data_IF_953977947925
#
_entry.id   IF_953977947925
#
_cell.length_a   1.000
_cell.length_b   1.000
_cell.length_c   1.000
_cell.angle_alpha   90.00
_cell.angle_beta   90.00
_cell.angle_gamma   90.00
#
_symmetry.space_group_name_H-M   'P 1'
#
loop_
_entity.id
_entity.type
_entity.pdbx_description
1 polymer ?
#
# COMPACT_ATOMS: atom_id res chain seq x y z
N UNK A 1 48.14 17.84 -5.91
CA UNK A 1 46.69 18.77 -5.96
C UNK A 1 45.87 17.73 -6.36
N UNK A 2 46.04 16.42 -7.24
CA UNK A 2 45.11 15.88 -8.01
C UNK A 2 44.69 14.40 -7.45
N UNK A 3 44.55 14.21 -5.83
CA UNK A 3 44.94 13.13 -5.43
C UNK A 3 43.82 13.43 -4.00
N UNK A 4 42.86 13.66 -4.28
CA UNK A 4 41.95 13.92 -3.34
C UNK A 4 40.46 13.72 -3.67
N UNK A 5 40.36 12.58 -4.74
CA UNK A 5 39.07 11.89 -4.64
C UNK A 5 39.68 10.86 -3.49
N UNK A 6 38.89 10.66 -2.28
CA UNK A 6 37.75 10.51 -2.49
C UNK A 6 36.63 9.85 -1.49
N UNK A 7 36.25 10.73 -0.61
CA UNK A 7 34.97 10.10 0.30
C UNK A 7 33.92 11.08 0.58
N UNK A 8 34.02 11.65 -1.15
CA UNK A 8 32.21 11.88 -1.29
C UNK A 8 31.36 10.72 -1.65
N UNK A 9 30.76 10.23 -0.32
CA UNK A 9 29.90 9.17 -0.64
C UNK A 9 28.66 9.83 -1.39
N UNK A 10 28.43 9.79 -3.11
CA UNK A 10 27.62 10.07 -3.22
C UNK A 10 26.74 8.36 -2.34
N UNK A 11 26.09 8.94 -1.40
CA UNK A 11 24.52 8.76 -1.08
C UNK A 11 23.74 9.22 -2.04
N UNK A 12 23.60 8.19 -2.90
CA UNK A 12 22.12 8.44 -4.04
C UNK A 12 21.17 8.58 -2.54
N UNK A 13 20.80 9.99 -2.52
CA UNK A 13 19.88 10.14 -1.34
C UNK A 13 18.73 9.74 -1.87
N UNK A 14 17.98 8.34 -1.95
CA UNK A 14 16.93 7.94 -2.13
C UNK A 14 16.15 8.62 -1.67
N UNK A 15 15.11 9.45 -2.52
CA UNK A 15 14.16 10.47 -2.06
C UNK A 15 13.17 9.96 -1.19
N UNK A 16 13.20 10.63 0.11
CA UNK A 16 12.59 9.90 0.85
C UNK A 16 11.12 11.14 0.99
N UNK A 17 9.80 10.18 0.97
CA UNK A 17 9.01 10.77 1.01
C UNK A 17 8.85 11.14 2.58
N UNK A 18 8.49 12.57 2.21
CA UNK A 18 7.53 12.81 4.01
C UNK A 18 6.68 13.16 3.98
N UNK A 19 5.90 12.09 4.70
CA UNK A 19 4.43 11.89 5.38
C UNK A 19 4.23 12.32 6.67
N UNK A 20 3.34 13.70 6.54
CA UNK A 20 3.26 14.06 7.50
C UNK A 20 1.57 14.20 7.81
N UNK A 21 1.18 13.77 9.32
CA UNK A 21 0.13 13.73 9.66
C UNK A 21 -0.95 14.98 9.94
N UNK A 22 -2.23 14.78 9.35
CA UNK A 22 -2.94 16.63 9.54
C UNK A 22 -3.47 16.27 10.72
N UNK A 23 -4.83 15.15 11.66
CA UNK A 23 -5.42 15.47 12.29
C UNK A 23 -4.02 15.59 13.90
N UNK A 24 -5.08 16.71 14.85
CA UNK A 24 -4.20 16.41 15.98
C UNK A 24 -5.44 16.79 16.72
N UNK A 25 -4.90 16.43 18.62
CA UNK A 25 -6.18 16.57 19.33
C UNK A 25 -5.38 17.79 20.45
N UNK A 26 -4.58 18.80 19.90
CA UNK A 26 -4.71 20.13 20.34
C UNK A 26 -6.11 20.46 20.94
N UNK A 27 -5.82 21.10 22.30
CA UNK A 27 -6.75 21.78 23.09
C UNK A 27 -6.87 23.03 22.37
N UNK A 28 -6.11 23.69 21.71
CA UNK A 28 -6.21 25.13 21.10
C UNK A 28 -6.67 24.54 19.37
N UNK A 29 -6.78 23.79 19.06
CA UNK A 29 -7.51 23.89 17.72
C UNK A 29 -8.73 23.64 17.97
N UNK A 30 -9.84 24.63 17.10
CA UNK A 30 -11.02 25.15 17.27
C UNK A 30 -11.75 23.80 16.54
N UNK A 31 -11.41 22.91 16.07
CA UNK A 31 -11.90 21.80 15.62
C UNK A 31 -11.86 20.70 16.38
N UNK A 32 -11.17 20.06 17.23
CA UNK A 32 -11.02 19.44 18.22
C UNK A 32 -12.64 19.79 19.40
N UNK A 33 -13.20 20.66 18.90
CA UNK A 33 -14.90 21.23 19.89
C UNK A 33 -15.96 20.85 18.77
N UNK A 34 -16.79 20.71 20.12
CA UNK A 34 -18.41 19.89 18.81
C UNK A 34 -18.86 21.76 18.44
N UNK A 35 -18.32 22.58 19.10
CA UNK A 35 -18.76 24.15 18.90
C UNK A 35 -18.18 24.44 18.29
N UNK A 36 -16.71 24.00 17.67
CA UNK A 36 -15.96 24.71 16.17
C UNK A 36 -15.60 25.80 16.84
N UNK A 37 -14.59 26.08 17.89
CA UNK A 37 -14.17 27.09 18.80
C UNK A 37 -13.40 26.17 19.96
N UNK A 38 -12.35 27.02 20.48
CA UNK A 38 -11.69 26.50 21.99
C UNK A 38 -12.42 27.51 22.46
N UNK A 39 -12.74 26.15 23.99
CA UNK A 39 -13.10 26.93 24.88
C UNK A 39 -12.64 27.83 25.57
N UNK A 40 -13.58 29.23 26.08
CA UNK A 40 -13.32 30.28 26.79
C UNK A 40 -13.42 30.07 28.31
N UNK A 41 -12.98 31.20 29.24
CA UNK A 41 -13.46 31.54 30.62
C UNK A 41 -14.31 30.60 31.15
N UNK A 42 -16.01 30.75 30.96
CA UNK A 42 -17.25 30.72 31.29
C UNK A 42 -17.67 29.32 30.55
N UNK A 43 -16.78 28.48 29.81
CA UNK A 43 -17.28 27.31 29.23
C UNK A 43 -17.05 26.42 30.40
N UNK A 44 -17.71 25.34 30.22
CA UNK A 44 -17.70 23.82 31.23
C UNK A 44 -17.26 22.78 30.34
N UNK A 45 -15.48 22.36 30.22
CA UNK A 45 -15.07 21.66 29.33
C UNK A 45 -15.46 20.27 29.33
N UNK A 46 -16.00 19.37 29.07
CA UNK A 46 -16.16 17.93 28.84
C UNK A 46 -15.51 17.20 27.92
N UNK A 47 -15.03 16.08 28.28
CA UNK A 47 -14.10 14.92 28.03
C UNK A 47 -14.90 13.84 28.19
N UNK A 48 -15.22 12.97 27.17
CA UNK A 48 -16.21 11.78 27.09
C UNK A 48 -15.72 11.17 28.43
N UNK A 49 -16.11 10.62 29.40
CA UNK A 49 -15.37 9.50 30.09
C UNK A 49 -14.85 8.28 29.90
N UNK A 50 -15.86 7.83 28.79
CA UNK A 50 -14.66 6.47 28.48
C UNK A 50 -14.13 6.34 27.10
N UNK A 51 -13.45 7.23 26.74
CA UNK A 51 -12.50 8.13 25.31
C UNK A 51 -11.54 8.18 26.10
N UNK A 52 -10.57 7.52 25.21
CA UNK A 52 -9.23 7.79 25.18
C UNK A 52 -8.73 8.73 24.61
N UNK A 53 -7.99 9.22 25.32
CA UNK A 53 -7.41 10.48 24.42
C UNK A 53 -6.17 11.42 25.46
N UNK A 54 -5.48 12.08 24.64
CA UNK A 54 -3.94 12.50 24.73
C UNK A 54 -4.40 13.95 24.25
N UNK A 55 -3.91 15.00 25.16
CA UNK A 55 -4.41 16.27 25.04
C UNK A 55 -3.31 17.31 24.83
N UNK A 56 -2.72 18.00 23.81
CA UNK A 56 -1.62 19.18 24.04
C UNK A 56 -1.88 19.82 24.39
N UNK A 57 -1.19 21.10 25.11
CA UNK A 57 -1.74 22.24 25.42
C UNK A 57 -1.01 23.26 25.42
N UNK A 58 -0.51 24.32 24.87
CA UNK A 58 0.07 25.18 24.24
C UNK A 58 -0.24 26.28 24.91
N UNK A 59 -0.73 26.66 25.56
CA UNK A 59 -1.32 27.58 26.16
C UNK A 59 -2.27 27.66 27.48
N UNK A 60 -1.57 28.70 28.30
CA UNK A 60 -2.99 29.06 29.84
C UNK A 60 -4.36 29.22 29.09
N UNK A 61 -5.31 28.21 30.14
CA UNK A 61 -6.79 28.62 29.79
C UNK A 61 -7.49 28.71 31.47
N UNK A 62 -8.53 29.59 31.28
CA UNK A 62 -9.03 29.85 32.70
C UNK A 62 -10.09 29.11 32.43
N UNK A 63 -10.76 28.28 33.42
CA UNK A 63 -12.31 27.37 33.04
C UNK A 63 -12.94 27.48 34.27
N UNK A 64 -14.54 27.30 33.84
CA UNK A 64 -15.07 27.16 34.72
C UNK A 64 -15.18 25.93 35.57
N UNK A 65 -15.19 24.71 34.54
CA UNK A 65 -15.10 23.69 35.12
C UNK A 65 -14.74 22.28 34.03
N UNK A 66 -13.91 21.45 34.59
CA UNK A 66 -13.34 20.47 33.26
C UNK A 66 -13.70 19.00 34.06
N UNK A 67 -14.33 18.18 33.18
CA UNK A 67 -14.15 16.95 33.43
C UNK A 67 -13.37 16.08 32.36
N UNK A 68 -12.45 15.59 33.44
CA UNK A 68 -11.62 14.49 32.14
C UNK A 68 -11.82 13.26 32.33
N UNK A 69 -11.56 12.11 30.91
CA UNK A 69 -11.32 11.19 31.14
C UNK A 69 -11.04 10.04 31.69
N UNK A 70 -11.41 8.84 31.58
CA UNK A 70 -10.91 7.94 32.85
C UNK A 70 -9.53 7.61 32.50
N UNK A 71 -9.05 7.68 30.71
CA UNK A 71 -7.90 7.15 30.27
C UNK A 71 -7.75 8.24 29.81
N UNK A 72 -6.65 8.92 29.90
CA UNK A 72 -5.55 10.14 29.00
C UNK A 72 -4.50 10.86 29.87
N UNK A 73 -4.01 11.80 28.95
CA UNK A 73 -2.76 12.70 29.30
C UNK A 73 -3.13 14.35 28.82
N UNK A 74 -3.11 14.76 29.59
CA UNK A 74 -2.74 16.36 29.29
C UNK A 74 -0.87 16.97 29.04
N UNK A 75 -0.73 16.96 27.72
CA UNK A 75 0.79 17.53 27.69
C UNK A 75 0.75 18.81 27.75
N UNK A 76 1.42 19.13 28.85
CA UNK A 76 1.38 20.75 28.95
C UNK A 76 2.82 21.16 28.33
N UNK A 77 2.76 21.97 27.54
CA UNK A 77 3.63 23.28 27.00
C UNK A 77 4.60 23.79 28.12
N UNK A 78 5.57 24.54 27.74
CA UNK A 78 6.51 25.58 28.60
C UNK A 78 5.71 26.73 28.79
N UNK A 79 4.60 26.95 30.33
CA UNK A 79 3.65 27.89 30.19
C UNK A 79 2.53 27.57 30.06
N UNK A 80 1.72 26.28 29.71
CA UNK A 80 -0.01 25.94 29.71
C UNK A 80 -0.18 25.55 31.00
N UNK A 81 -0.68 26.14 31.16
CA UNK A 81 -1.76 25.61 32.64
C UNK A 81 -3.41 25.55 32.97
N UNK A 82 -3.98 25.51 33.20
CA UNK A 82 -5.30 25.31 33.60
C UNK A 82 -5.20 25.80 34.62
N UNK A 83 -6.50 27.23 35.26
CA UNK A 83 -6.83 27.90 36.27
C UNK A 83 -8.16 27.76 36.39
N UNK A 84 -8.89 27.95 37.67
CA UNK A 84 -10.32 28.36 37.88
C UNK A 84 -10.30 29.67 37.68
N UNK A 85 -11.81 29.74 36.93
CA UNK A 85 -12.41 31.11 36.51
C UNK A 85 -12.70 31.89 37.67
N UNK A 86 -11.86 33.23 37.76
CA UNK A 86 -12.48 34.20 38.77
C UNK A 86 -13.41 34.79 38.64
N UNK A 87 -14.14 34.74 38.01
CA UNK A 87 -15.52 35.79 37.48
C UNK A 87 -15.11 37.07 36.93
N UNK A 88 -13.87 37.19 36.39
CA UNK A 88 -13.35 38.13 35.92
C UNK A 88 -14.13 38.49 34.45
N UNK A 89 -14.59 39.78 33.93
CA UNK A 89 -14.74 39.77 32.49
C UNK A 89 -14.20 39.13 31.21
N UNK A 90 -14.11 38.51 30.83
CA UNK A 90 -13.70 37.74 29.32
C UNK A 90 -14.19 38.55 27.93
N UNK A 91 -13.55 39.57 27.33
CA UNK A 91 -14.00 39.72 26.04
C UNK A 91 -14.09 38.54 25.16
N UNK A 92 -15.32 38.26 24.79
CA UNK A 92 -15.63 36.79 23.67
C UNK A 92 -15.82 36.00 24.18
N UNK A 93 -16.19 35.76 25.46
CA UNK A 93 -17.17 34.72 26.15
C UNK A 93 -18.27 35.37 27.13
N UNK A 94 -18.77 36.08 26.57
CA UNK A 94 -20.39 36.28 27.33
C UNK A 94 -20.92 35.54 28.31
N UNK A 95 -21.46 34.40 27.53
CA UNK A 95 -22.21 33.38 27.20
C UNK A 95 -21.46 31.90 27.26
N UNK A 96 -21.19 31.55 28.59
CA UNK A 96 -20.62 30.56 28.68
C UNK A 96 -21.50 29.27 28.32
N UNK A 97 -20.88 28.33 27.69
CA UNK A 97 -21.01 27.38 27.52
C UNK A 97 -20.88 25.63 27.61
N UNK A 98 -21.61 24.09 28.06
CA UNK A 98 -20.75 23.45 27.91
C UNK A 98 -19.90 22.87 26.70
N UNK A 99 -18.81 22.87 26.24
CA UNK A 99 -18.10 22.67 25.12
C UNK A 99 -17.47 21.27 24.97
N UNK A 100 -17.75 19.87 24.47
CA UNK A 100 -17.31 18.71 23.92
C UNK A 100 -16.01 18.61 23.36
N UNK A 101 -15.17 17.76 23.48
CA UNK A 101 -14.36 17.34 23.11
C UNK A 101 -14.74 16.43 22.25
N UNK A 102 -14.35 16.29 20.63
CA UNK A 102 -14.49 15.26 19.90
C UNK A 102 -13.48 14.58 19.81
N UNK A 103 -14.57 12.83 19.39
CA UNK A 103 -13.96 12.04 19.06
C UNK A 103 -13.15 11.74 18.18
N UNK A 104 -11.66 11.34 18.52
CA UNK A 104 -10.58 10.88 17.75
C UNK A 104 -10.39 9.57 17.32
N UNK A 105 -10.73 8.62 18.29
CA UNK A 105 -10.72 7.28 17.81
C UNK A 105 -11.01 6.79 15.99
N UNK A 106 -11.73 7.53 15.36
CA UNK A 106 -12.10 7.03 13.76
C UNK A 106 -10.49 7.58 12.76
N UNK A 107 -10.07 8.18 13.69
CA UNK A 107 -8.76 8.51 12.42
C UNK A 107 -8.07 7.80 12.05
N UNK A 108 -7.93 6.95 10.86
CA UNK A 108 -7.20 6.22 10.76
C UNK A 108 -5.84 6.35 9.84
N UNK A 109 -4.82 5.30 10.53
CA UNK A 109 -3.77 5.34 9.32
C UNK A 109 -4.23 5.24 8.02
N UNK A 110 -4.89 4.16 7.42
CA UNK A 110 -4.62 4.54 6.05
C UNK A 110 -6.01 4.82 5.64
N UNK A 111 -6.44 6.24 6.06
CA UNK A 111 -6.89 7.42 5.44
C UNK A 111 -5.91 8.09 4.29
N UNK A 112 -6.17 8.15 3.30
CA UNK A 112 -5.04 8.86 2.48
C UNK A 112 -5.64 10.58 2.38
N UNK A 113 -6.66 11.00 3.44
CA UNK A 113 -6.83 12.65 3.11
C UNK A 113 -6.43 13.31 4.72
N UNK A 114 -5.71 11.87 5.60
CA UNK A 114 -5.44 12.55 6.99
C UNK A 114 -3.51 12.81 6.53
N UNK A 115 -3.07 12.29 5.58
CA UNK A 115 -1.90 12.68 5.34
C UNK A 115 -1.58 13.74 4.30
N UNK A 116 -0.16 14.48 4.20
CA UNK A 116 0.23 15.15 3.33
C UNK A 116 1.85 15.16 2.83
N UNK A 117 1.80 15.59 2.08
CA UNK A 117 3.62 15.39 1.55
C UNK A 117 4.07 16.23 2.01
N UNK A 118 5.48 16.79 2.18
CA UNK A 118 5.82 17.72 2.80
C UNK A 118 7.48 17.60 2.35
N UNK A 119 8.07 18.79 2.60
CA UNK A 119 9.79 18.62 2.12
C UNK A 119 10.28 18.32 3.21
N UNK A 120 11.35 17.75 3.21
CA UNK A 120 12.36 17.76 4.59
C UNK A 120 12.34 18.80 5.64
N UNK A 121 12.33 19.44 5.14
CA UNK A 121 11.94 21.07 5.71
C UNK A 121 10.70 20.88 6.54
N UNK A 122 9.69 20.17 6.67
CA UNK A 122 8.32 20.20 7.55
C UNK A 122 7.52 21.34 6.15
N UNK A 123 8.04 21.82 5.07
CA UNK A 123 6.73 22.90 4.54
C UNK A 123 5.83 22.15 3.69
N UNK A 124 4.82 22.61 2.88
CA UNK A 124 4.47 21.97 2.53
C UNK A 124 4.76 21.51 0.67
N UNK A 125 4.53 20.39 0.51
CA UNK A 125 5.50 20.40 -1.28
C UNK A 125 4.58 21.18 -2.22
N UNK A 126 4.92 22.13 -3.03
CA UNK A 126 4.60 22.75 -3.43
C UNK A 126 3.44 22.05 -4.78
N UNK A 127 2.19 22.21 -5.02
CA UNK A 127 1.46 21.61 -6.06
C UNK A 127 2.38 21.19 -7.64
N UNK A 128 2.45 19.87 -7.73
CA UNK A 128 3.45 19.94 -9.16
C UNK A 128 2.43 19.01 -9.89
N UNK A 129 2.95 18.71 -11.50
CA UNK A 129 2.67 18.04 -12.31
C UNK A 129 2.89 16.85 -11.72
N UNK A 130 3.40 16.22 -10.93
CA UNK A 130 3.28 15.06 -10.25
C UNK A 130 2.18 14.49 -8.84
N UNK A 131 1.75 13.66 -8.89
CA UNK A 131 0.51 13.46 -7.73
C UNK A 131 1.31 11.52 -7.72
N UNK A 132 0.46 11.63 -6.35
CA UNK A 132 0.51 9.56 -5.96
C UNK A 132 -0.69 9.00 -6.14
N UNK A 133 -0.59 7.66 -6.57
CA UNK A 133 -1.62 7.53 -6.18
C UNK A 133 -2.12 6.63 -4.67
N UNK A 134 -3.56 6.57 -4.79
CA UNK A 134 -3.98 6.44 -2.97
C UNK A 134 -3.47 5.69 -2.58
N UNK A 135 -2.77 4.37 -2.52
CA UNK A 135 -2.05 3.34 -2.09
C UNK A 135 -1.02 4.07 -1.17
N UNK A 136 -0.30 5.28 -2.24
CA UNK A 136 1.11 6.10 -2.21
C UNK A 136 0.79 7.38 -1.43
N UNK A 137 -0.64 7.47 -0.99
CA UNK A 137 -0.42 8.88 -0.60
C UNK A 137 -1.02 8.40 1.00
N UNK A 138 -1.23 7.59 1.98
CA UNK A 138 -0.72 7.17 2.61
C UNK A 138 0.64 6.58 3.16
N UNK A 139 1.52 6.45 4.45
CA UNK A 139 3.13 6.19 4.66
C UNK A 139 3.15 4.74 3.76
N UNK A 140 4.40 4.90 3.09
CA UNK A 140 4.81 3.85 2.28
C UNK A 140 6.11 2.53 3.41
N UNK A 141 6.61 1.85 3.01
CA UNK A 141 7.53 0.89 3.69
C UNK A 141 8.41 2.09 4.04
N UNK A 142 9.10 2.93 3.27
CA UNK A 142 10.38 3.43 3.41
C UNK A 142 10.41 4.75 3.45
N UNK A 143 9.04 5.66 3.61
CA UNK A 143 8.63 6.92 4.21
C UNK A 143 9.22 6.90 5.63
N UNK A 144 9.06 8.53 5.59
CA UNK A 144 9.81 8.82 7.15
C UNK A 144 8.35 9.66 7.79
N UNK A 145 7.46 9.91 8.62
CA UNK A 145 6.23 9.69 9.21
C UNK A 145 6.64 10.86 9.96
N UNK A 146 5.86 12.24 9.83
CA UNK A 146 6.24 13.12 10.50
C UNK A 146 4.52 13.36 11.30
N UNK A 147 4.48 13.21 12.79
CA UNK A 147 3.49 13.99 13.52
C UNK A 147 3.96 15.76 14.03
N UNK A 148 3.54 16.17 13.87
CA UNK A 148 3.91 17.45 13.94
C UNK A 148 4.93 17.77 15.33
N UNK A 149 5.76 18.50 15.70
CA UNK A 149 6.13 19.05 17.13
C UNK A 149 4.77 19.68 17.70
N UNK A 150 5.13 19.42 18.97
CA UNK A 150 4.19 20.34 19.53
C UNK A 150 2.73 19.67 19.52
N UNK A 151 2.57 18.65 19.12
CA UNK A 151 1.11 18.38 18.86
C UNK A 151 0.75 17.16 19.94
N UNK A 152 -0.29 16.85 20.24
CA UNK A 152 -1.15 15.04 20.48
C UNK A 152 -1.61 14.60 19.44
N UNK A 153 -1.75 13.17 19.09
CA UNK A 153 -2.94 12.87 18.20
C UNK A 153 -3.48 11.43 18.90
N UNK A 154 -4.21 10.95 17.89
CA UNK A 154 -4.74 9.82 18.08
C UNK A 154 -5.20 9.18 16.93
N UNK A 155 -4.07 7.70 16.51
CA UNK A 155 -3.95 7.40 15.21
C UNK A 155 -4.40 5.85 15.33
N UNK A 156 -5.83 5.20 14.52
CA UNK A 156 -5.98 3.80 14.17
C UNK A 156 -5.00 3.30 13.47
N UNK A 157 -4.52 2.48 13.22
CA UNK A 157 -3.40 1.55 12.83
C UNK A 157 -3.91 0.34 12.72
N UNK A 158 -5.25 0.21 12.70
CA UNK A 158 -5.69 -1.39 11.80
C UNK A 158 -5.26 -1.21 10.62
N UNK A 159 -4.60 -2.90 10.19
CA UNK A 159 -4.37 -3.14 8.82
C UNK A 159 -4.81 -4.37 8.53
N UNK A 160 -4.89 -4.63 7.29
CA UNK A 160 -4.56 -6.30 7.00
C UNK A 160 -3.21 -6.88 7.46
N UNK A 161 -2.00 -6.32 7.35
CA UNK A 161 -0.44 -6.84 7.94
C UNK A 161 -0.47 -6.82 9.38
N UNK A 162 0.19 -7.56 9.77
CA UNK A 162 0.75 -7.41 11.70
C UNK A 162 1.76 -6.45 11.93
N UNK A 163 2.20 -6.08 11.05
CA UNK A 163 3.44 -4.84 11.34
C UNK A 163 3.36 -4.08 9.74
N UNK A 164 3.47 -2.71 10.46
CA UNK A 164 3.57 -1.88 9.59
C UNK A 164 4.88 -0.93 9.73
N UNK A 165 5.57 -1.04 8.18
CA UNK A 165 7.11 -1.05 8.30
C UNK A 165 7.33 0.24 7.84
N UNK A 166 8.06 1.09 8.24
CA UNK A 166 8.70 2.80 8.24
C UNK A 166 10.12 3.14 8.00
N UNK A 167 10.92 3.94 7.23
CA UNK A 167 12.11 4.29 7.27
C UNK A 167 12.14 4.91 9.01
N UNK A 168 11.18 6.40 9.71
CA UNK A 168 11.62 6.62 10.18
C UNK A 168 9.93 7.05 10.94
N UNK A 169 10.19 7.59 12.22
CA UNK A 169 8.35 8.78 12.72
C UNK A 169 9.20 9.31 13.18
N UNK A 170 8.79 10.45 13.43
CA UNK A 170 9.41 11.69 13.94
C UNK A 170 7.90 11.90 14.94
N UNK A 171 7.83 11.99 16.74
CA UNK A 171 7.07 12.49 17.52
C UNK A 171 7.90 13.66 18.31
N UNK A 172 6.69 14.56 18.99
CA UNK A 172 7.46 15.87 19.42
C UNK A 172 8.64 16.26 18.52
N UNK A 173 9.04 16.33 17.72
CA UNK A 173 9.94 16.73 17.00
C UNK A 173 11.50 16.07 17.21
N UNK A 174 11.28 15.12 17.68
CA UNK A 174 12.47 13.81 18.11
C UNK A 174 12.57 12.90 16.66
N UNK A 175 13.05 12.34 15.42
CA UNK A 175 13.37 11.82 14.52
C UNK A 175 13.63 10.05 15.54
N UNK A 176 12.70 9.12 15.22
CA UNK A 176 13.25 7.65 15.82
C UNK A 176 13.47 6.92 14.17
N UNK A 177 14.72 6.36 14.45
CA UNK A 177 14.92 6.08 12.85
C UNK A 177 15.46 4.72 13.31
N UNK A 178 15.64 3.96 14.63
CA UNK A 178 16.07 2.91 15.12
C UNK A 178 15.09 2.20 15.40
N UNK A 179 14.82 0.82 15.65
CA UNK A 179 14.61 -0.17 16.33
C UNK A 179 14.22 0.34 17.73
N UNK A 180 14.99 0.39 18.53
CA UNK A 180 15.30 0.27 19.75
C UNK A 180 14.65 1.85 20.43
N UNK A 181 15.32 2.75 19.56
CA UNK A 181 14.48 4.13 19.50
C UNK A 181 13.23 4.33 19.79
N UNK A 182 12.49 3.59 18.53
CA UNK A 182 11.35 3.00 18.67
C UNK A 182 10.27 2.70 19.78
N UNK A 183 10.95 1.63 19.72
CA UNK A 183 9.96 0.83 21.06
C UNK A 183 10.61 1.64 22.73
N UNK A 184 11.54 2.16 22.91
CA UNK A 184 11.64 2.90 24.09
C UNK A 184 10.36 3.85 23.98
N UNK A 185 9.98 4.67 22.85
CA UNK A 185 8.70 5.21 22.59
C UNK A 185 7.58 4.39 23.06
N UNK A 186 7.40 3.28 22.44
CA UNK A 186 6.46 2.67 22.99
C UNK A 186 6.03 2.30 23.93
N UNK A 187 6.83 2.09 24.46
CA UNK A 187 7.02 1.78 26.26
C UNK A 187 6.58 2.36 27.09
N UNK A 188 6.63 3.84 26.62
CA UNK A 188 6.23 5.11 27.56
C UNK A 188 4.90 5.01 27.67
N UNK A 189 4.23 5.87 28.56
CA UNK A 189 2.52 6.16 28.64
C UNK A 189 2.25 6.91 27.66
N UNK A 190 2.21 7.61 27.27
CA UNK A 190 1.89 8.32 25.36
C UNK A 190 1.28 7.43 24.80
N UNK A 191 2.28 6.37 24.39
CA UNK A 191 2.29 5.55 23.20
C UNK A 191 0.83 4.99 22.76
N UNK A 192 0.19 3.50 24.19
CA UNK A 192 -1.45 3.52 24.12
C UNK A 192 -1.89 4.52 23.50
N UNK A 193 -2.19 5.80 24.32
CA UNK A 193 -3.16 7.01 24.10
C UNK A 193 -3.37 7.72 22.82
N UNK A 194 -1.71 7.50 21.88
CA UNK A 194 -1.60 7.67 20.58
C UNK A 194 -2.22 7.07 19.56
N UNK A 195 -1.52 5.91 19.87
CA UNK A 195 -1.76 4.62 18.63
C UNK A 195 -2.48 3.44 19.35
N UNK A 196 -3.40 3.29 18.63
CA UNK A 196 -4.02 2.14 18.54
C UNK A 196 -4.60 1.21 17.54
N UNK A 197 -4.73 -0.11 17.69
CA UNK A 197 -5.40 -0.84 16.56
C UNK A 197 -4.58 -2.06 16.63
N UNK A 198 -5.52 -3.24 15.44
CA UNK A 198 -4.53 -4.33 15.97
C UNK A 198 -3.04 -4.16 15.16
N UNK A 199 -2.17 -3.14 13.88
CA UNK A 199 -1.01 -3.01 13.31
C UNK A 199 0.22 -2.21 14.44
N UNK A 200 1.07 -2.85 14.36
CA UNK A 200 1.84 -2.64 15.00
C UNK A 200 3.31 -1.70 14.10
N UNK A 201 3.88 -0.78 14.48
CA UNK A 201 4.46 0.06 13.90
C UNK A 201 5.90 -0.44 14.06
N UNK A 202 6.55 -0.58 12.87
CA UNK A 202 7.82 -0.69 12.99
C UNK A 202 9.19 -0.11 12.26
N UNK A 203 10.10 0.92 12.64
CA UNK A 203 10.90 1.64 12.07
C UNK A 203 12.11 0.67 11.81
N UNK A 204 12.92 0.51 10.58
CA UNK A 204 14.22 0.27 10.30
C UNK A 204 15.31 1.08 9.90
N UNK A 205 14.87 2.29 9.64
CA UNK A 205 16.35 3.51 9.65
C UNK A 205 16.68 3.26 8.06
N UNK A 206 16.10 2.60 7.29
CA UNK A 206 16.80 2.18 6.16
C UNK A 206 15.70 2.64 4.78
N UNK A 207 15.86 3.20 3.81
CA UNK A 207 15.74 4.24 2.71
C UNK A 207 15.46 2.99 1.75
N UNK A 208 14.74 3.42 0.40
CA UNK A 208 14.68 1.89 -0.73
C UNK A 208 16.34 2.05 -0.97
N UNK A 209 16.98 0.77 -1.18
CA UNK A 209 18.36 0.91 -1.36
C UNK A 209 18.46 0.67 -2.97
N UNK A 210 17.23 0.58 -3.75
CA UNK A 210 17.00 -0.21 -5.79
C UNK A 210 16.80 1.08 -6.13
N UNK A 211 17.77 1.30 -7.12
CA UNK A 211 17.36 2.85 -8.35
C UNK A 211 16.25 2.96 -8.50
N UNK A 212 15.93 1.91 -9.26
CA UNK A 212 14.45 1.10 -9.91
C UNK A 212 13.42 1.70 -8.95
N UNK A 213 13.72 2.01 -7.76
CA UNK A 213 12.45 2.55 -6.47
C UNK A 213 11.73 1.04 -5.61
N UNK A 214 11.03 1.52 -4.88
CA UNK A 214 10.71 -0.08 -3.99
C UNK A 214 9.14 0.53 -4.21
N UNK A 215 8.51 -1.00 -3.95
CA UNK A 215 7.11 -0.73 -4.34
C UNK A 215 6.67 -0.15 -2.74
N UNK A 216 5.38 0.61 -2.41
CA UNK A 216 4.78 1.06 -1.51
C UNK A 216 5.21 0.31 -0.18
N UNK A 217 4.13 -0.77 -0.27
CA UNK A 217 3.81 -1.81 0.34
C UNK A 217 2.46 -1.90 0.94
N UNK A 218 1.46 -1.24 0.37
CA UNK A 218 0.26 -1.27 0.92
C UNK A 218 -0.59 -1.60 0.25
N UNK A 219 -0.53 -2.81 -0.66
CA UNK A 219 -1.44 -3.36 -1.70
C UNK A 219 -2.23 -4.27 -0.45
N UNK A 220 -2.14 -4.68 0.45
CA UNK A 220 -2.69 -5.61 1.67
C UNK A 220 -3.76 -4.96 1.68
N UNK A 221 -3.18 -3.53 2.19
CA UNK A 221 -4.36 -2.63 3.12
C UNK A 221 -5.31 -1.91 2.01
N UNK A 222 -4.86 -1.85 0.31
CA UNK A 222 -5.46 -1.37 -0.44
C UNK A 222 -7.18 -1.17 -0.46
N UNK A 223 -7.74 -2.12 0.17
CA UNK A 223 -9.29 -2.12 0.11
C UNK A 223 -9.72 -1.29 1.42
N UNK A 224 -8.76 -1.09 2.44
CA UNK A 224 -9.23 -0.46 3.73
C UNK A 224 -8.92 1.14 3.26
N UNK A 225 -7.82 1.61 2.53
CA UNK A 225 -7.68 2.89 1.80
C UNK A 225 -8.79 2.77 1.10
N UNK A 226 -9.15 2.76 0.09
CA UNK A 226 -10.37 2.96 -0.64
C UNK A 226 -11.05 3.19 0.39
N UNK A 227 -11.82 2.15 1.17
CA UNK A 227 -13.22 2.29 1.96
C UNK A 227 -13.05 3.50 3.06
N UNK A 228 -11.40 3.81 3.53
CA UNK A 228 -11.42 5.00 4.00
C UNK A 228 -11.82 6.18 3.12
N UNK A 229 -11.33 6.66 2.36
CA UNK A 229 -11.33 7.56 1.55
C UNK A 229 -12.37 7.76 0.72
N UNK A 230 -13.35 6.57 0.63
CA UNK A 230 -14.84 7.37 0.14
C UNK A 230 -15.86 7.07 1.42
N UNK A 231 -15.75 6.97 2.67
CA UNK A 231 -16.40 6.93 3.91
C UNK A 231 -16.89 8.45 4.10
N UNK A 232 -16.24 9.38 3.57
CA UNK A 232 -16.87 10.94 4.22
C UNK A 232 -18.04 11.34 3.01
N UNK A 233 -19.34 11.90 3.77
CA UNK A 233 -20.06 12.40 2.38
C UNK A 233 -19.61 13.20 1.76
N UNK A 234 -20.00 13.21 0.34
CA UNK A 234 -19.87 13.41 -0.80
C UNK A 234 -18.36 12.98 -1.22
N UNK A 235 -17.51 12.70 -0.80
CA UNK A 235 -16.21 11.51 -1.20
C UNK A 235 -16.77 10.24 -2.39
N UNK A 236 -17.42 10.30 -3.21
CA UNK A 236 -17.59 8.93 -3.91
C UNK A 236 -16.20 8.74 -5.03
N UNK A 237 -15.70 7.92 -5.58
CA UNK A 237 -15.92 8.05 -6.68
C UNK A 237 -16.22 9.52 -7.80
N UNK A 238 -15.48 10.05 -8.66
CA UNK A 238 -15.93 10.65 -9.40
C UNK A 238 -16.44 9.74 -10.81
N UNK A 239 -17.74 10.41 -10.69
CA UNK A 239 -18.23 9.69 -12.63
C UNK A 239 -17.45 9.89 -13.57
N UNK A 240 -16.12 8.63 -14.15
CA UNK A 240 -15.38 8.66 -15.22
C UNK A 240 -16.17 9.48 -16.39
N UNK A 241 -15.17 10.87 -16.87
CA UNK A 241 -15.97 11.26 -17.99
C UNK A 241 -15.77 10.62 -19.30
N UNK A 242 -15.25 9.53 -19.14
CA UNK A 242 -14.34 8.77 -20.16
C UNK A 242 -15.56 7.09 -20.16
N UNK A 243 -15.71 6.47 -21.18
CA UNK A 243 -16.56 5.21 -21.58
C UNK A 243 -15.90 4.52 -20.97
N UNK A 244 -14.71 4.03 -20.91
CA UNK A 244 -13.46 2.93 -20.39
C UNK A 244 -12.80 3.32 -19.77
N UNK A 245 -12.64 3.87 -18.21
CA UNK A 245 -11.86 4.51 -17.55
C UNK A 245 -10.83 3.12 -17.02
N UNK A 246 -9.57 3.97 -17.12
CA UNK A 246 -8.56 2.89 -16.89
C UNK A 246 -8.66 2.56 -14.95
N UNK A 247 -8.28 1.57 -14.68
CA UNK A 247 -7.88 1.40 -12.91
C UNK A 247 -6.36 0.92 -13.01
N UNK A 248 -5.61 2.14 -12.52
CA UNK A 248 -3.90 1.96 -12.34
C UNK A 248 -4.47 1.05 -10.81
N UNK A 249 -2.85 0.37 -10.85
CA UNK A 249 -2.35 -0.10 -9.37
C UNK A 249 -2.02 0.98 -8.44
N UNK A 250 -2.85 0.47 -7.05
CA UNK A 250 -2.85 1.23 -6.12
C UNK A 250 -4.07 2.59 -6.21
N UNK A 251 -4.77 2.65 -6.95
CA UNK A 251 -5.53 3.92 -7.33
C UNK A 251 -7.34 3.18 -6.72
N UNK A 252 -7.93 3.91 -6.52
CA UNK A 252 -9.23 3.86 -5.64
C UNK A 252 -10.07 4.05 -6.87
N UNK A 253 -10.24 4.77 -8.04
CA UNK A 253 -11.14 5.24 -8.65
C UNK A 253 -10.79 5.16 -9.80
N UNK A 254 -11.79 5.14 -10.89
CA UNK A 254 -11.64 4.86 -12.19
C UNK A 254 -10.90 5.92 -12.82
N UNK A 255 -10.24 6.32 -13.76
CA UNK A 255 -9.24 7.57 -14.39
C UNK A 255 -9.36 7.28 -15.78
N UNK A 256 -9.66 8.96 -16.08
CA UNK A 256 -9.63 9.29 -17.66
C UNK A 256 -8.15 9.76 -18.45
N UNK A 257 -7.76 8.64 -18.78
CA UNK A 257 -5.96 8.97 -19.47
C UNK A 257 -5.41 7.83 -20.08
N UNK A 258 -4.05 7.89 -19.20
CA UNK A 258 -3.76 6.65 -19.60
C UNK A 258 -2.75 6.46 -18.79
N UNK A 259 -2.23 4.84 -19.51
CA UNK A 259 -1.13 4.20 -18.48
C UNK A 259 -0.20 3.57 -19.19
N UNK A 260 1.35 3.63 -18.43
CA UNK A 260 2.36 3.03 -19.63
C UNK A 260 3.12 2.05 -18.23
N UNK A 261 3.25 0.65 -18.74
CA UNK A 261 3.33 -0.36 -18.09
C UNK A 261 5.14 -0.40 -18.56
N UNK A 262 6.19 -0.72 -17.68
CA UNK A 262 7.48 -0.41 -18.10
C UNK A 262 8.37 -1.75 -17.75
N UNK A 263 8.68 -2.31 -18.38
CA UNK A 263 9.53 -3.44 -18.29
C UNK A 263 10.88 -2.66 -17.91
N UNK A 264 11.85 -2.87 -16.97
CA UNK A 264 13.45 -2.36 -16.68
C UNK A 264 14.12 -3.69 -16.47
N UNK A 265 15.34 -2.61 -16.86
CA UNK A 265 16.73 -3.48 -16.39
C UNK A 265 17.45 -2.75 -15.00
N UNK A 266 18.60 -3.73 -14.75
CA UNK A 266 19.14 -3.22 -13.49
C UNK A 266 19.79 -1.91 -13.32
N UNK A 267 19.90 -1.44 -14.53
CA UNK A 267 20.27 -0.08 -14.72
C UNK A 267 19.42 1.26 -15.18
N UNK A 268 18.01 1.06 -14.62
CA UNK A 268 17.40 1.57 -14.54
C UNK A 268 16.71 2.87 -13.66
N UNK A 269 16.79 3.93 -13.48
CA UNK A 269 16.79 4.54 -12.82
C UNK A 269 15.93 5.58 -12.67
N UNK A 270 15.15 4.94 -11.68
CA UNK A 270 13.28 6.03 -11.37
C UNK A 270 13.56 7.27 -11.15
N UNK A 271 14.44 8.08 -10.29
CA UNK A 271 14.53 9.01 -10.22
C UNK A 271 14.25 10.20 -11.58
N UNK A 272 15.87 9.58 -11.87
CA UNK A 272 16.25 10.08 -12.99
C UNK A 272 15.67 9.92 -14.47
N UNK A 273 14.70 8.48 -14.35
CA UNK A 273 13.56 8.86 -15.03
C UNK A 273 12.46 9.72 -15.78
N UNK A 274 11.94 9.89 -13.71
CA UNK A 274 10.95 10.86 -13.72
C UNK A 274 11.72 12.61 -14.10
N UNK A 275 12.47 12.74 -13.85
CA UNK A 275 13.07 13.77 -13.76
C UNK A 275 13.21 14.45 -15.59
N UNK A 276 13.49 13.36 -16.27
CA UNK A 276 13.89 13.41 -17.14
C UNK A 276 12.44 13.73 -17.88
N UNK A 277 11.46 12.84 -17.72
CA UNK A 277 10.08 13.18 -18.11
C UNK A 277 9.47 14.41 -17.81
N UNK A 278 9.67 14.96 -16.40
CA UNK A 278 9.11 16.50 -15.83
C UNK A 278 9.78 17.60 -16.91
N UNK A 279 10.82 17.35 -16.98
CA UNK A 279 11.84 18.89 -17.50
C UNK A 279 11.22 18.64 -19.32
N UNK A 280 11.66 17.29 -20.08
CA UNK A 280 11.64 17.45 -21.26
C UNK A 280 10.33 17.58 -21.86
N UNK A 281 9.16 16.89 -20.83
CA UNK A 281 8.12 16.35 -21.67
C UNK A 281 7.10 17.27 -21.13
N UNK A 282 6.66 17.12 -20.02
CA UNK A 282 5.37 17.26 -18.96
C UNK A 282 5.60 18.68 -18.98
N UNK A 283 6.95 19.21 -18.85
CA UNK A 283 6.97 20.84 -18.82
C UNK A 283 6.48 22.19 -19.74
N UNK A 284 6.25 20.87 -21.80
CA UNK A 284 6.05 21.62 -22.39
C UNK A 284 4.75 22.33 -22.46
N UNK A 285 4.13 23.74 -23.07
CA UNK A 285 3.11 23.93 -22.90
C UNK A 285 1.76 23.43 -23.77
N UNK A 286 1.91 22.30 -24.37
CA UNK A 286 1.28 21.69 -24.96
C UNK A 286 0.58 20.75 -23.66
N UNK A 287 1.35 20.10 -22.71
CA UNK A 287 0.86 19.40 -21.98
C UNK A 287 0.87 19.74 -20.29
N UNK A 288 0.47 21.92 -20.98
CA UNK A 288 -0.27 22.12 -19.22
C UNK A 288 -1.38 21.75 -18.82
N UNK A 289 -1.13 21.32 -17.66
CA UNK A 289 -2.76 20.68 -16.79
C UNK A 289 -2.79 19.23 -17.07
N UNK A 290 -1.53 18.22 -17.85
CA UNK A 290 -1.32 16.78 -17.50
C UNK A 290 -1.10 16.67 -15.91
N UNK A 291 -1.12 15.56 -15.37
CA UNK A 291 -0.31 15.37 -13.97
C UNK A 291 -0.08 13.79 -14.37
N UNK A 292 1.29 13.51 -13.59
CA UNK A 292 1.35 11.88 -13.99
C UNK A 292 2.28 11.89 -12.48
N UNK A 293 1.63 10.04 -12.00
CA UNK A 293 2.61 9.81 -11.11
C UNK A 293 3.13 8.08 -11.61
N UNK A 294 3.89 8.06 -11.05
CA UNK A 294 5.41 6.90 -11.43
C UNK A 294 5.73 6.59 -10.65
N UNK A 295 5.75 5.62 -10.25
CA UNK A 295 5.94 4.35 -9.15
C UNK A 295 6.77 2.78 -9.53
N UNK A 296 7.05 2.28 -8.55
CA UNK A 296 7.36 0.66 -9.04
C UNK A 296 6.41 -0.30 -8.01
N UNK A 297 5.34 -0.69 -9.21
CA UNK A 297 4.74 -1.85 -8.54
C UNK A 297 5.11 -3.12 -8.84
N UNK A 298 3.55 -4.11 -8.34
CA UNK A 298 3.85 -5.62 -8.58
C UNK A 298 2.47 -6.02 -9.38
N UNK A 299 3.07 -6.26 -10.62
CA UNK A 299 1.80 -6.97 -11.46
C UNK A 299 1.52 -8.49 -11.36
N UNK A 300 0.01 -8.75 -10.38
CA UNK A 300 -0.09 -10.29 -10.60
C UNK A 300 -0.11 -10.96 -11.24
N UNK A 301 0.99 -12.05 -11.71
CA UNK A 301 0.88 -13.07 -13.09
C UNK A 301 -0.58 -13.75 -12.98
N UNK A 302 -1.42 -13.48 -13.72
CA UNK A 302 -2.20 -14.82 -13.98
C UNK A 302 -1.94 -15.39 -14.91
N UNK A 303 -1.79 -16.62 -14.72
CA UNK A 303 -1.19 -18.12 -16.18
C UNK A 303 -2.45 -18.86 -16.06
N UNK A 304 -3.14 -18.99 -16.86
CA UNK A 304 -4.42 -20.24 -17.38
C UNK A 304 -5.30 -20.19 -16.52
N UNK A 305 -5.64 -18.92 -15.36
CA UNK A 305 -6.67 -18.95 -14.70
C UNK A 305 -6.48 -19.53 -12.87
N UNK A 306 -5.02 -19.62 -12.72
CA UNK A 306 -4.24 -19.26 -11.54
C UNK A 306 -3.42 -18.55 -11.31
N UNK A 307 -4.04 -17.76 -10.27
CA UNK A 307 -2.91 -17.31 -10.32
C UNK A 307 -1.05 -17.52 -9.43
N UNK A 308 -0.03 -17.01 -10.54
CA UNK A 308 1.05 -17.52 -10.09
C UNK A 308 1.47 -17.23 -9.05
N UNK A 309 2.39 -17.33 -8.08
CA UNK A 309 2.77 -16.93 -6.92
C UNK A 309 3.77 -15.93 -7.50
N UNK A 310 4.08 -15.59 -8.69
CA UNK A 310 5.74 -14.61 -9.02
C UNK A 310 5.01 -13.52 -9.16
N UNK A 311 4.51 -12.35 -8.51
CA UNK A 311 4.63 -11.06 -8.73
C UNK A 311 5.37 -10.49 -9.64
N UNK A 312 5.65 -9.61 -11.04
CA UNK A 312 6.54 -9.35 -11.17
C UNK A 312 6.59 -7.73 -11.31
N UNK A 313 7.76 -7.32 -10.85
CA UNK A 313 7.86 -5.72 -10.44
C UNK A 313 8.01 -5.05 -11.88
N UNK A 314 7.38 -3.92 -12.23
CA UNK A 314 7.30 -3.00 -13.34
C UNK A 314 6.88 -1.45 -12.86
N UNK A 315 7.08 -0.31 -13.52
CA UNK A 315 7.15 0.96 -13.44
C UNK A 315 5.97 1.15 -13.91
N UNK A 316 5.22 1.28 -13.21
CA UNK A 316 3.58 2.14 -14.09
C UNK A 316 3.85 4.32 -14.10
N UNK A 317 3.81 4.34 -14.84
CA UNK A 317 3.44 5.82 -15.06
C UNK A 317 1.62 5.79 -15.24
N UNK A 318 1.44 7.02 -14.54
CA UNK A 318 -0.17 7.48 -14.81
C UNK A 318 -0.62 8.45 -14.77
N UNK A 319 -0.99 8.76 -16.11
CA UNK A 319 -1.11 10.06 -16.45
C UNK A 319 -3.11 10.51 -16.96
N UNK A 320 -2.96 11.73 -15.78
CA UNK A 320 -4.48 12.15 -16.28
C UNK A 320 -4.63 13.68 -16.29
N UNK A 321 -5.27 14.06 -17.35
CA UNK A 321 -5.60 15.70 -17.40
C UNK A 321 -7.02 16.36 -17.15
N UNK A 322 -6.64 17.93 -16.92
CA UNK A 322 -7.92 18.32 -16.15
C UNK A 322 -8.88 18.65 -17.35
N UNK A 323 -8.97 18.34 -18.41
CA UNK A 323 -10.08 18.12 -19.59
C UNK A 323 -11.31 17.29 -19.09
N UNK A 324 -12.60 17.97 -19.36
CA UNK A 324 -13.59 17.49 -19.52
C UNK A 324 -14.40 17.26 -20.47
N UNK A 325 -15.35 16.28 -20.01
CA UNK A 325 -16.33 15.54 -22.08
C UNK A 325 -15.58 14.75 -22.48
N UNK A 326 -15.79 15.35 -23.89
CA UNK A 326 -15.32 14.28 -25.16
C UNK A 326 -13.75 14.75 -25.25
N UNK A 327 -12.95 15.46 -24.66
CA UNK A 327 -11.40 15.81 -24.49
C UNK A 327 -11.14 14.93 -23.54
N UNK A 328 -11.62 14.60 -22.04
CA UNK A 328 -10.97 14.10 -21.12
C UNK A 328 -9.65 13.11 -21.78
N UNK A 329 -8.86 13.22 -20.96
CA UNK A 329 -7.87 12.43 -20.93
C UNK A 329 -6.78 12.39 -22.39
N UNK A 330 -7.39 13.28 -23.69
CA UNK A 330 -6.91 13.20 -24.83
C UNK A 330 -4.94 14.14 -24.48
N UNK A 331 -4.81 14.90 -23.74
CA UNK A 331 -3.48 15.61 -23.31
C UNK A 331 -2.36 14.71 -22.53
N UNK A 332 -3.10 13.47 -21.90
CA UNK A 332 -2.53 12.61 -21.55
C UNK A 332 -2.42 11.76 -21.93
N UNK A 333 -3.29 10.92 -23.31
CA UNK A 333 -3.12 10.08 -24.81
C UNK A 333 -2.10 10.62 -24.89
N UNK A 334 -1.72 11.62 -25.41
CA UNK A 334 -1.08 12.34 -26.25
C UNK A 334 0.52 12.01 -25.91
N UNK A 335 0.65 12.39 -24.32
CA UNK A 335 1.66 13.02 -23.54
C UNK A 335 2.43 11.50 -23.59
N UNK A 336 1.70 9.91 -23.52
CA UNK A 336 1.58 8.69 -23.21
C UNK A 336 2.69 8.28 -24.80
N UNK A 337 1.75 8.85 -26.19
CA UNK A 337 2.53 8.12 -27.22
C UNK A 337 3.35 9.16 -27.40
N UNK A 338 3.72 10.24 -26.53
CA UNK A 338 5.46 11.17 -27.07
C UNK A 338 6.01 10.15 -25.65
N UNK A 339 5.68 9.70 -25.06
CA UNK A 339 6.59 8.89 -23.96
C UNK A 339 7.15 7.76 -24.44
N UNK A 340 6.03 6.75 -25.20
CA UNK A 340 6.36 5.75 -25.75
C UNK A 340 7.30 5.79 -26.78
N UNK A 341 7.00 7.10 -27.67
CA UNK A 341 8.07 7.03 -28.63
C UNK A 341 9.54 7.61 -27.64
N UNK A 342 9.65 8.81 -27.28
CA UNK A 342 11.40 8.51 -26.38
C UNK A 342 11.48 7.14 -25.99
N UNK A 343 10.77 6.38 -25.60
CA UNK A 343 11.32 4.95 -24.80
C UNK A 343 11.71 3.62 -26.27
N UNK A 344 11.35 4.35 -27.65
CA UNK A 344 11.37 3.21 -28.95
C UNK A 344 13.10 3.67 -28.98
N UNK A 345 13.19 5.24 -28.98
CA UNK A 345 14.41 6.03 -29.55
C UNK A 345 15.63 5.97 -28.60
N UNK A 346 15.41 5.89 -27.64
CA UNK A 346 16.19 6.18 -26.26
C UNK A 346 16.03 4.79 -24.81
N UNK A 347 15.09 4.22 -25.14
CA UNK A 347 14.74 3.52 -23.97
C UNK A 347 16.34 2.65 -23.42
N UNK A 348 16.47 1.69 -24.23
CA UNK A 348 17.75 0.88 -23.76
C UNK A 348 19.02 1.73 -23.18
N UNK A 349 19.48 3.19 -23.82
CA UNK A 349 20.44 3.63 -22.66
C UNK A 349 19.99 4.10 -21.66
N UNK A 350 18.44 4.41 -21.16
CA UNK A 350 17.43 4.67 -19.99
C UNK A 350 17.59 3.25 -19.27
N UNK A 351 18.06 1.81 -19.91
CA UNK A 351 17.79 0.36 -18.90
C UNK A 351 16.02 0.57 -19.11
N UNK A 352 15.15 0.49 -20.16
CA UNK A 352 14.20 0.38 -20.28
C UNK A 352 14.01 -0.86 -21.06
N UNK A 353 13.11 -1.76 -20.82
CA UNK A 353 13.83 -3.02 -21.98
C UNK A 353 11.96 -3.00 -22.59
N UNK A 354 11.07 -3.04 -22.14
CA UNK A 354 9.85 -2.41 -23.01
C UNK A 354 8.89 -1.38 -21.65
N UNK A 355 8.00 -0.93 -22.72
CA UNK A 355 6.69 -0.26 -22.47
C UNK A 355 5.07 -0.56 -23.30
N UNK A 356 4.27 -0.90 -22.20
CA UNK A 356 2.60 -0.93 -22.96
C UNK A 356 2.11 -0.60 -22.45
N UNK A 357 1.25 0.39 -23.27
CA UNK A 357 0.67 1.88 -22.87
C UNK A 357 -0.90 0.86 -23.31
N UNK A 358 -1.84 1.62 -22.13
CA UNK A 358 -3.09 1.25 -22.42
C UNK A 358 -3.83 2.86 -21.74
N UNK A 359 -4.86 3.06 -22.70
CA UNK A 359 -5.78 4.28 -22.82
C UNK A 359 -7.00 4.24 -22.52
N UNK A 360 -8.22 4.95 -21.88
CA UNK A 360 -8.98 5.00 -21.36
C UNK A 360 -9.98 5.28 -22.63
N UNK A 361 -10.61 4.49 -23.60
CA UNK A 361 -11.65 4.63 -24.45
C UNK A 361 -12.80 5.96 -24.48
N UNK A 362 -13.10 6.78 -25.21
CA UNK A 362 -14.46 7.36 -25.43
C UNK A 362 -13.66 9.35 -25.45
N UNK A 363 -12.90 10.16 -25.61
CA UNK A 363 -12.37 10.60 -26.42
C UNK A 363 -12.45 10.57 -27.97
N UNK A 364 -12.69 11.42 -28.85
CA UNK A 364 -13.06 10.86 -30.19
C UNK A 364 -11.99 11.94 -30.90
N UNK A 365 -11.01 11.23 -30.86
CA UNK A 365 -9.98 12.02 -32.23
C UNK A 365 -8.62 10.23 -32.57
N UNK A 366 -9.43 10.47 -34.16
CA UNK A 366 -8.44 9.40 -34.67
C UNK A 366 -7.65 8.17 -34.40
N UNK A 367 -8.46 7.22 -34.80
CA UNK A 367 -7.98 6.73 -36.42
C UNK A 367 -6.61 6.39 -36.55
N UNK A 368 -6.09 5.22 -36.92
CA UNK A 368 -5.41 4.61 -37.59
C UNK A 368 -4.15 4.85 -37.42
N UNK A 369 -3.66 4.04 -36.26
CA UNK A 369 -1.81 3.26 -36.40
C UNK A 369 -1.92 2.16 -36.37
N UNK A 370 -1.18 1.25 -37.20
CA UNK A 370 -1.72 -0.38 -37.67
C UNK A 370 -1.19 -1.23 -36.59
N UNK A 371 -2.66 -1.84 -36.18
CA UNK A 371 -2.41 -3.22 -35.30
C UNK A 371 -2.28 -4.51 -36.10
N UNK A 372 -1.53 -4.75 -35.86
CA UNK A 372 -1.25 -6.23 -35.97
C UNK A 372 -1.88 -6.95 -34.92
N UNK A 373 -2.52 -8.20 -35.16
CA UNK A 373 -3.98 -8.40 -35.19
C UNK A 373 -3.96 -9.06 -33.35
N UNK A 374 -4.67 -8.08 -32.45
CA UNK A 374 -5.22 -8.53 -31.91
C UNK A 374 -6.84 -9.18 -32.17
N UNK A 375 -6.57 -10.14 -31.31
CA UNK A 375 -7.88 -11.23 -31.50
C UNK A 375 -8.91 -10.71 -31.62
N UNK A 376 -10.15 -11.03 -32.24
CA UNK A 376 -10.88 -10.50 -32.20
C UNK A 376 -11.72 -11.52 -32.21
N UNK A 377 -12.18 -11.38 -30.48
CA UNK A 377 -13.17 -12.53 -30.17
C UNK A 377 -14.96 -12.38 -30.68
N UNK A 378 -14.36 -12.99 -31.54
CA UNK A 378 -16.10 -12.84 -32.28
C UNK A 378 -16.97 -13.75 -31.58
N UNK A 379 -18.04 -12.84 -31.50
CA UNK A 379 -19.26 -13.39 -31.00
C UNK A 379 -20.18 -14.05 -32.12
N UNK A 380 -19.30 -15.65 -32.08
CA UNK A 380 -19.18 -16.79 -33.04
C UNK A 380 -18.58 -17.81 -33.12
N UNK A 381 -18.34 -18.01 -31.52
CA UNK A 381 -17.46 -19.34 -30.84
C UNK A 381 -18.40 -20.34 -30.52
N UNK A 382 -19.58 -19.59 -29.58
CA UNK A 382 -20.88 -20.43 -29.41
C UNK A 382 -21.49 -21.10 -30.39
N UNK A 383 -22.11 -20.68 -31.44
CA UNK A 383 -22.19 -21.40 -32.97
C UNK A 383 -21.69 -22.07 -33.59
N UNK A 384 -20.23 -22.32 -33.74
CA UNK A 384 -19.42 -23.16 -34.25
C UNK A 384 -18.81 -23.97 -33.25
N UNK A 385 -19.40 -23.87 -31.97
CA UNK A 385 -19.44 -25.38 -31.16
C UNK A 385 -21.18 -26.57 -30.97
N UNK A 386 -21.62 -25.36 -31.10
CA UNK A 386 -23.00 -26.30 -31.37
C UNK A 386 -23.04 -26.74 -32.66
N UNK A 387 -22.50 -26.00 -33.81
CA UNK A 387 -22.48 -27.13 -35.21
C UNK A 387 -22.00 -28.26 -35.16
N UNK A 388 -20.72 -28.06 -34.26
CA UNK A 388 -19.93 -29.02 -34.89
C UNK A 388 -20.34 -30.50 -33.42
N UNK A 389 -20.57 -30.00 -32.32
CA UNK A 389 -21.23 -31.07 -31.38
C UNK A 389 -22.59 -31.49 -32.04
N UNK A 390 -23.23 -30.86 -33.07
CA UNK A 390 -24.55 -31.56 -33.29
C UNK A 390 -23.91 -32.40 -34.73
N UNK A 391 -23.03 -32.12 -35.70
CA UNK A 391 -22.04 -32.63 -36.78
C UNK A 391 -21.92 -34.13 -35.99
N UNK A 392 -21.12 -34.13 -34.72
CA UNK A 392 -20.03 -35.21 -34.22
C UNK A 392 -21.54 -36.16 -33.73
N UNK A 393 -22.45 -35.75 -32.88
CA UNK A 393 -23.93 -36.50 -32.99
C UNK A 393 -24.28 -36.64 -33.87
N UNK A 394 -24.60 -36.15 -35.18
CA UNK A 394 -25.13 -36.86 -36.12
C UNK A 394 -24.55 -37.85 -36.65
N UNK A 395 -23.26 -38.09 -36.80
CA UNK A 395 -22.03 -38.59 -37.05
C UNK A 395 -22.01 -39.98 -36.50
N UNK A 396 -21.82 -40.41 -35.23
CA UNK A 396 -22.17 -40.84 -34.38
C UNK A 396 -23.51 -41.49 -34.22
N UNK A 397 -24.42 -40.81 -34.71
CA UNK A 397 -25.29 -41.66 -35.03
C UNK A 397 -25.91 -43.04 -35.83
N UNK A 398 -25.48 -41.94 -37.15
CA UNK A 398 -25.10 -42.17 -38.46
C UNK A 398 -24.58 -43.87 -38.01
N UNK A 399 -23.38 -43.67 -37.47
CA UNK A 399 -22.23 -44.83 -37.53
C UNK A 399 -23.09 -45.76 -36.69
N UNK A 400 -23.64 -45.95 -35.36
CA UNK A 400 -24.69 -46.30 -34.22
C UNK A 400 -25.84 -47.28 -34.93
N UNK A 401 -26.54 -46.00 -35.97
CA UNK A 401 -27.20 -47.16 -36.87
C UNK A 401 -26.57 -47.49 -38.19
N UNK A 402 -25.79 -47.98 -38.26
CA UNK A 402 -24.75 -49.32 -39.14
C UNK A 402 -24.79 -48.45 -40.24
N UNK A 403 -25.32 -47.28 -41.03
CA UNK A 403 -25.51 -46.44 -42.19
C UNK A 403 -23.88 -46.09 -43.11
N UNK A 404 -23.23 -45.73 -41.82
CA UNK A 404 -22.14 -45.14 -42.71
C UNK A 404 -20.88 -46.12 -42.61
N UNK A 405 -20.54 -46.80 -43.75
CA UNK A 405 -19.17 -47.26 -43.80
C UNK A 405 -17.90 -46.38 -43.71
N UNK A 406 -17.04 -45.92 -42.85
CA UNK A 406 -15.73 -45.71 -43.40
C UNK A 406 -14.70 -46.38 -44.25
N UNK A 407 -14.27 -46.24 -45.24
CA UNK A 407 -12.73 -47.09 -45.63
C UNK A 407 -12.38 -47.17 -44.49
N UNK A 408 -11.32 -48.22 -44.38
CA UNK A 408 -10.56 -48.61 -43.17
C UNK A 408 -8.96 -47.70 -43.82
N UNK A 409 -8.73 -46.64 -43.62
CA UNK A 409 -6.99 -45.94 -43.44
C UNK A 409 -6.40 -46.79 -43.06
N UNK A 410 -5.60 -47.97 -43.11
CA UNK A 410 -4.70 -48.07 -42.84
C UNK A 410 -3.65 -47.25 -42.64
N UNK A 411 -3.12 -46.87 -41.26
CA UNK A 411 -1.49 -45.90 -40.76
C UNK A 411 -0.86 -47.72 -40.90
N UNK A 412 -0.06 -47.02 -41.87
CA UNK A 412 1.56 -47.08 -41.31
C UNK A 412 2.43 -46.64 -40.78
N UNK A 413 2.47 -47.51 -39.91
CA UNK A 413 3.81 -47.03 -38.70
C UNK A 413 4.79 -48.02 -38.70
N UNK A 414 6.07 -47.66 -39.17
CA UNK A 414 7.42 -48.09 -38.76
C UNK A 414 7.91 -48.04 -37.79
N UNK A 415 8.20 -49.17 -36.38
CA UNK A 415 9.15 -48.61 -35.11
C UNK A 415 8.97 -50.33 -34.78
N UNK A 416 10.42 -50.61 -34.80
CA UNK A 416 10.86 -52.09 -34.50
C UNK A 416 10.23 -52.79 -32.96
N UNK A 417 10.48 -54.22 -33.64
CA UNK A 417 10.29 -55.47 -32.71
C UNK A 417 11.26 -55.45 -31.15
N UNK A 418 10.52 -55.33 -30.36
CA UNK A 418 11.21 -55.97 -29.25
C UNK A 418 10.07 -56.85 -28.24
N UNK A 419 9.85 -58.05 -27.94
CA UNK A 419 8.97 -58.91 -27.34
C UNK A 419 8.36 -58.92 -25.91
N UNK A 420 7.60 -59.05 -26.11
CA UNK A 420 6.49 -58.94 -24.69
C UNK A 420 6.92 -60.34 -23.67
N UNK A 421 6.62 -60.17 -22.59
CA UNK A 421 6.30 -61.43 -21.84
C UNK A 421 5.23 -60.66 -20.40
N UNK A 422 4.18 -61.67 -20.66
CA UNK A 422 3.03 -62.12 -19.85
C UNK A 422 2.43 -61.10 -18.51
N UNK A 423 0.96 -60.80 -18.86
CA UNK A 423 0.60 -59.80 -17.91
C UNK A 423 0.83 -60.34 -16.30
N UNK A 424 0.39 -58.96 -15.50
CA UNK A 424 0.26 -59.15 -13.78
C UNK A 424 -0.81 -59.65 -13.33
N UNK A 425 -0.84 -60.45 -12.59
CA UNK A 425 -1.80 -60.83 -11.24
C UNK A 425 -2.48 -59.32 -10.23
N UNK A 426 -3.54 -59.46 -9.83
CA UNK A 426 -4.52 -58.42 -9.16
C UNK A 426 -4.23 -57.96 -7.96
N UNK A 427 -4.17 -56.61 -7.62
CA UNK A 427 -3.61 -55.34 -7.22
C UNK A 427 -3.79 -55.42 -5.64
N UNK A 428 -3.02 -56.07 -4.70
CA UNK A 428 -3.36 -55.54 -3.30
C UNK A 428 -2.78 -53.91 -2.95
N UNK A 429 -3.52 -53.02 -2.47
CA UNK A 429 -4.03 -52.14 -1.82
C UNK A 429 -2.66 -51.60 -0.80
N UNK A 430 -1.84 -50.57 -0.95
CA UNK A 430 -1.02 -50.03 0.05
C UNK A 430 -0.45 -47.82 -0.81
N UNK A 431 -0.69 -47.60 -0.08
CA UNK A 431 -0.49 -45.88 -0.73
C UNK A 431 0.89 -45.53 -0.38
N UNK A 432 0.80 -44.72 -0.84
CA UNK A 432 2.22 -43.35 -1.31
C UNK A 432 3.33 -43.62 0.12
N UNK A 433 4.47 -43.87 0.23
CA UNK A 433 5.79 -43.47 0.93
C UNK A 433 6.73 -42.44 0.37
N UNK A 434 6.96 -41.64 1.16
CA UNK A 434 7.34 -40.40 1.46
C UNK A 434 8.66 -40.86 2.13
N UNK A 435 10.21 -40.46 0.75
CA UNK A 435 11.04 -40.85 1.49
C UNK A 435 11.68 -39.53 1.51
N UNK A 436 11.88 -39.21 2.89
CA UNK A 436 13.53 -38.19 3.37
C UNK A 436 13.30 -38.87 4.65
N UNK A 437 14.64 -39.01 5.56
CA UNK A 437 15.12 -39.78 7.03
C UNK A 437 15.14 -41.27 7.12
N UNK A 438 15.32 -41.97 6.80
CA UNK A 438 16.43 -43.26 7.08
C UNK A 438 17.12 -43.03 7.66
N UNK A 439 17.59 -42.96 8.75
CA UNK A 439 19.20 -43.66 9.12
C UNK A 439 18.47 -44.49 10.80
N UNK A 440 18.69 -45.55 10.59
CA UNK A 440 18.85 -46.36 11.97
C UNK A 440 19.99 -46.49 12.78
N UNK A 441 20.42 -46.55 13.87
CA UNK A 441 21.70 -46.14 14.90
C UNK A 441 22.01 -47.88 15.01
N UNK A 442 23.24 -48.12 15.56
CA UNK A 442 23.91 -49.40 15.28
C UNK A 442 23.78 -49.54 17.17
N UNK A 443 23.64 -51.16 17.34
CA UNK A 443 23.63 -51.41 18.69
C UNK A 443 24.96 -51.97 19.12
N UNK A 444 25.69 -51.47 19.77
CA UNK A 444 26.48 -52.04 21.15
C UNK A 444 26.40 -51.48 22.49
N UNK A 445 26.62 -52.23 23.03
CA UNK A 445 26.89 -52.39 24.72
C UNK A 445 28.13 -51.27 24.54
N UNK A 446 28.02 -50.60 26.19
CA UNK A 446 29.05 -50.65 26.81
C UNK A 446 28.64 -49.73 28.02
N UNK A 447 29.32 -49.94 29.42
CA UNK A 447 29.01 -48.99 30.52
C UNK A 447 29.34 -47.94 30.98
N UNK A 448 28.61 -47.23 31.73
CA UNK A 448 29.24 -46.23 33.11
C UNK A 448 30.18 -45.42 33.52
N UNK A 449 30.04 -44.50 32.81
CA UNK A 449 31.19 -43.53 33.49
C UNK A 449 30.42 -42.17 33.85
N UNK A 450 29.90 -41.05 34.63
CA UNK A 450 29.19 -40.86 35.07
C UNK A 450 29.87 -38.97 34.23
N UNK A 451 29.49 -38.07 33.76
CA UNK A 451 29.51 -36.52 33.92
C UNK A 451 28.52 -35.63 34.09
N UNK A 452 28.53 -34.45 34.39
CA UNK A 452 27.58 -34.06 35.78
C UNK A 452 26.69 -32.59 34.91
N UNK A 453 25.34 -32.46 34.87
CA UNK A 453 24.44 -31.43 34.34
C UNK A 453 24.01 -31.04 33.11
N UNK A 454 23.00 -31.48 32.94
CA UNK A 454 21.93 -31.07 32.47
C UNK A 454 20.48 -31.08 32.58
N UNK A 455 20.35 -31.12 34.01
CA UNK A 455 18.80 -30.83 33.86
C UNK A 455 17.85 -29.23 33.57
N UNK A 456 17.53 -29.34 32.14
CA UNK A 456 16.60 -28.09 32.57
C UNK A 456 15.45 -28.53 32.81
N UNK A 457 14.71 -27.61 33.35
CA UNK A 457 13.49 -27.91 34.37
C UNK A 457 12.64 -26.13 33.54
N UNK A 458 11.42 -26.61 32.69
CA UNK A 458 10.69 -25.29 32.28
C UNK A 458 9.58 -25.09 33.58
N UNK A 459 10.33 -23.88 34.18
CA UNK A 459 10.05 -22.76 35.39
C UNK A 459 8.95 -21.86 34.31
N UNK A 460 7.27 -22.04 34.67
CA UNK A 460 5.96 -21.42 34.45
C UNK A 460 6.21 -19.72 35.45
N UNK A 461 6.42 -18.47 34.61
CA UNK A 461 6.63 -17.79 35.75
C UNK A 461 5.61 -16.96 36.35
N UNK A 462 4.41 -18.01 36.57
CA UNK A 462 3.24 -17.44 37.18
C UNK A 462 2.88 -17.91 38.73
N UNK A 463 3.88 -19.09 38.72
CA UNK A 463 4.24 -20.12 40.26
C UNK A 463 5.13 -18.91 41.26
N UNK A 464 3.96 -18.65 42.46
CA UNK A 464 4.26 -18.20 43.60
C UNK A 464 4.44 -19.56 44.75
N UNK A 465 5.41 -19.76 45.01
CA UNK A 465 4.93 -21.20 46.03
C UNK A 465 5.51 -20.43 47.44
N UNK A 466 4.96 -19.14 47.80
CA UNK A 466 4.72 -19.11 48.85
C UNK A 466 3.30 -18.36 49.60
N UNK A 467 2.32 -19.12 49.20
CA UNK A 467 0.92 -19.05 49.38
C UNK A 467 0.25 -20.27 49.70
N UNK A 468 1.03 -21.25 50.15
CA UNK A 468 0.04 -22.37 50.95
C UNK A 468 0.67 -22.92 52.22
N UNK A 469 -0.19 -23.04 52.95
CA UNK A 469 0.24 -23.53 54.90
C UNK A 469 0.54 -22.22 55.90
N UNK A 470 -0.46 -21.95 56.37
CA UNK A 470 -0.80 -21.44 57.86
C UNK A 470 -0.26 -20.83 58.52
#
# INVERSE_FOLDING_TARGET
LLSLLGILQLLAATVAVYKQWIPNTNFETASNWDKGRVPCARDVVHFEKDKVVSVFVGSPHALTDMYLPLNGEFLLAAGAAFTAFDGSWDPGCDTGGTVRFADAEQRSWFDPTLWRDVLPSGELRPGGPIFSVHEERVPCRHDDVIFQPETSFRVNTDSAQPVIHLRSISVMGQELNTPSSWAGYLGGPSAPLQFHGNGTLQVTGTGCPDKSGCACGNALDGPRICAALLRAPGRQCPEPACQSPLQPLGHCCGVCGATINLEFTPHFDLQKYQDKLVQELLSQPKYAGVQMAMSKVHRAQTFLGTVSRGATPLIQIVLIDDRAGAQAGSAAEQLAADIMQDIAQHGEALGISSGKMEVATGSTASGQVGSHPASRITAGSVMGLLFSLLFLGGILFLYRKGKLRLPALRPQHPWERMEDPEPPAPASDKGFDNPVFSVEPPDVDLAEVASKDLQVFYLNPLYNASETET
#
